data_IF_305094234528
#
_entry.id   IF_305094234528
#
_cell.length_a   1.000
_cell.length_b   1.000
_cell.length_c   1.000
_cell.angle_alpha   90.00
_cell.angle_beta   90.00
_cell.angle_gamma   90.00
#
_symmetry.space_group_name_H-M   'P 1'
#
loop_
_entity.id
_entity.type
_entity.pdbx_description
1 polymer ?
#
# COMPACT_ATOMS: atom_id res chain seq x y z
N UNK A 1 24.55 8.37 8.10
CA UNK A 1 23.79 8.41 7.14
C UNK A 1 22.88 8.03 5.99
N UNK A 2 21.51 7.96 6.62
CA UNK A 2 20.27 7.66 6.75
C UNK A 2 19.84 8.11 4.48
N UNK A 3 20.42 7.38 4.29
CA UNK A 3 19.97 7.05 2.44
C UNK A 3 18.38 7.55 2.41
N UNK A 4 17.87 8.49 2.47
CA UNK A 4 16.24 9.23 2.48
C UNK A 4 16.07 9.16 0.79
N UNK A 5 15.40 7.98 1.17
CA UNK A 5 14.36 7.29 -0.41
C UNK A 5 13.46 8.12 -0.60
N UNK A 6 13.18 9.11 -1.75
CA UNK A 6 12.16 9.90 -2.37
C UNK A 6 11.02 8.89 -2.90
N UNK A 7 9.74 9.42 -2.86
CA UNK A 7 8.79 8.66 -2.49
C UNK A 7 8.71 8.30 -3.72
N UNK A 8 8.86 6.97 -4.53
CA UNK A 8 8.27 6.73 -6.24
C UNK A 8 7.52 5.97 -5.88
N UNK A 9 6.92 5.70 -7.60
CA UNK A 9 5.97 4.51 -7.45
C UNK A 9 6.36 2.96 -7.22
N UNK A 10 7.90 2.70 -7.36
CA UNK A 10 8.57 1.59 -7.17
C UNK A 10 8.40 1.75 -5.62
N UNK A 11 8.76 2.21 -4.76
CA UNK A 11 8.86 2.18 -3.02
C UNK A 11 7.21 1.75 -2.79
N UNK A 12 6.23 2.62 -3.40
CA UNK A 12 5.18 2.28 -3.18
C UNK A 12 4.76 0.77 -3.43
N UNK A 13 5.05 0.10 -4.85
CA UNK A 13 4.94 -0.68 -5.25
C UNK A 13 5.78 -1.57 -4.29
N UNK A 14 6.96 -1.54 -3.90
CA UNK A 14 7.63 -2.65 -3.03
C UNK A 14 6.95 -1.89 -1.69
N UNK A 15 6.57 -1.30 -1.23
CA UNK A 15 6.28 -1.45 0.30
C UNK A 15 4.47 -2.16 0.17
N UNK A 16 3.93 -2.22 -0.55
CA UNK A 16 2.40 -3.00 -0.79
C UNK A 16 2.37 -4.68 -0.97
N UNK A 17 3.67 -4.71 -1.95
CA UNK A 17 4.43 -5.78 -1.76
C UNK A 17 4.47 -6.79 -0.65
N UNK A 18 5.47 -6.08 0.34
CA UNK A 18 6.16 -6.36 1.35
C UNK A 18 5.35 -6.51 2.40
N UNK A 19 3.62 -5.55 2.62
CA UNK A 19 2.96 -5.82 3.35
C UNK A 19 2.60 -6.53 3.14
N UNK A 20 1.60 -6.62 1.58
CA UNK A 20 0.89 -7.91 1.06
C UNK A 20 1.34 -9.42 1.88
N UNK A 21 2.99 -9.51 1.73
CA UNK A 21 3.62 -10.78 2.01
C UNK A 21 3.41 -11.16 3.31
N UNK A 22 3.10 -10.28 3.95
CA UNK A 22 3.36 -10.62 5.64
C UNK A 22 1.76 -10.70 6.30
N UNK A 23 0.70 -9.78 5.21
CA UNK A 23 -0.47 -10.07 5.47
C UNK A 23 -1.49 -11.08 5.89
N UNK A 24 -1.45 -11.56 7.29
CA UNK A 24 -2.51 -12.22 7.83
C UNK A 24 -3.90 -12.04 8.40
N UNK A 25 -4.29 -11.04 7.80
CA UNK A 25 -5.76 -10.39 8.17
C UNK A 25 -6.53 -11.74 7.15
N UNK A 26 -7.46 -11.94 8.59
CA UNK A 26 -7.56 -13.75 8.24
C UNK A 26 -8.59 -13.72 6.56
N UNK A 27 -9.50 -11.91 6.44
CA UNK A 27 -10.38 -11.80 5.33
C UNK A 27 -10.03 -11.08 4.09
N UNK A 28 -8.70 -11.09 3.93
CA UNK A 28 -7.89 -9.99 3.72
C UNK A 28 -6.19 -10.58 3.33
N UNK A 29 -6.18 -11.92 3.35
CA UNK A 29 -4.79 -12.65 3.11
C UNK A 29 -4.13 -12.04 1.54
N UNK A 30 -3.14 -11.60 1.91
CA UNK A 30 -2.10 -10.80 0.39
C UNK A 30 -2.63 -9.68 0.04
N UNK A 31 -3.19 -8.76 0.40
CA UNK A 31 -3.51 -7.67 0.91
C UNK A 31 -3.01 -6.60 1.25
N UNK A 32 -2.62 -5.78 0.99
CA UNK A 32 -1.65 -4.31 1.97
C UNK A 32 -3.13 -3.48 2.27
N UNK A 33 -3.76 -3.12 3.41
CA UNK A 33 -4.25 -2.00 3.81
C UNK A 33 -3.32 -0.79 3.25
N UNK A 34 -4.27 0.61 3.10
CA UNK A 34 -3.76 1.47 2.99
C UNK A 34 -2.52 2.33 4.34
N UNK A 35 -2.80 2.02 5.03
CA UNK A 35 -2.38 2.27 6.46
C UNK A 35 -1.05 1.66 7.14
N UNK A 36 -1.00 0.30 6.47
CA UNK A 36 -0.25 -0.21 7.09
C UNK A 36 0.98 -0.35 5.27
N UNK A 37 0.55 0.63 4.34
CA UNK A 37 1.48 0.84 3.22
C UNK A 37 2.17 2.12 3.99
N UNK A 38 1.24 3.09 4.55
CA UNK A 38 2.04 4.45 4.80
C UNK A 38 2.83 4.14 5.85
N UNK A 39 2.60 3.06 6.70
CA UNK A 39 3.33 3.12 8.06
C UNK A 39 5.17 2.34 7.30
N UNK A 40 5.00 1.07 6.58
CA UNK A 40 5.81 0.91 6.24
C UNK A 40 7.23 1.56 5.25
N UNK A 41 6.37 2.65 4.41
CA UNK A 41 7.27 3.79 4.27
C UNK A 41 7.98 4.83 5.24
N UNK A 42 6.87 5.07 6.14
CA UNK A 42 7.51 5.58 7.38
C UNK A 42 9.18 4.66 8.23
N UNK A 43 8.81 3.34 8.33
CA UNK A 43 10.14 2.61 8.82
C UNK A 43 11.24 2.66 7.52
N UNK A 44 10.69 2.67 6.55
CA UNK A 44 11.70 2.84 5.16
C UNK A 44 12.70 4.20 5.16
N UNK A 45 12.48 5.34 5.93
CA UNK A 45 12.97 6.85 6.32
C UNK A 45 12.52 7.72 4.91
N UNK A 46 11.28 7.36 4.29
CA UNK A 46 10.94 8.58 3.52
C UNK A 46 10.39 9.58 4.18
N UNK A 47 10.12 11.16 3.59
CA UNK A 47 10.61 12.13 4.55
C UNK A 47 9.29 11.98 4.99
N UNK A 48 8.80 12.28 5.83
CA UNK A 48 7.15 12.82 6.77
C UNK A 48 6.58 13.85 6.31
N UNK A 49 6.98 14.67 6.05
CA UNK A 49 6.89 16.01 5.31
C UNK A 49 6.22 15.68 3.63
N UNK A 50 6.60 14.47 2.89
CA UNK A 50 6.61 14.04 1.56
C UNK A 50 5.53 12.95 1.64
N UNK A 51 5.18 12.16 3.14
CA UNK A 51 4.34 10.90 2.92
C UNK A 51 3.58 11.08 4.00
N UNK A 52 2.51 12.13 3.13
CA UNK A 52 0.93 11.84 3.99
C UNK A 52 -0.49 10.75 3.55
N UNK A 53 -1.23 10.47 4.53
CA UNK A 53 -1.99 9.46 4.08
C UNK A 53 -2.92 9.74 2.26
N UNK A 54 -2.88 10.97 1.92
CA UNK A 54 -3.58 11.76 1.20
C UNK A 54 -2.48 11.50 -0.13
N UNK A 55 -1.36 11.74 -0.27
CA UNK A 55 -0.66 11.33 -1.43
C UNK A 55 -0.18 9.75 -1.37
N UNK A 56 0.06 9.14 -0.61
CA UNK A 56 0.38 7.77 -0.89
C UNK A 56 -1.16 7.06 -1.33
N UNK A 57 -2.42 7.78 -1.28
CA UNK A 57 -3.78 7.47 -1.82
C UNK A 57 -3.80 7.56 -2.72
N UNK A 58 -3.11 8.97 -3.35
CA UNK A 58 -3.38 9.77 -4.97
C UNK A 58 -2.60 8.76 -5.70
N UNK A 59 -1.20 8.35 -5.08
CA UNK A 59 -0.07 7.45 -5.74
C UNK A 59 -1.03 6.36 -6.26
N UNK A 60 -1.31 5.56 -5.19
CA UNK A 60 -1.97 4.53 -5.02
C UNK A 60 -3.14 4.22 -6.08
N UNK A 61 -3.71 5.00 -6.30
CA UNK A 61 -5.58 5.32 -7.17
C UNK A 61 -4.38 5.62 -8.74
N UNK A 62 -3.31 6.31 -9.01
CA UNK A 62 -3.04 6.33 -10.34
C UNK A 62 -2.03 5.26 -10.50
N UNK A 63 -1.20 4.09 -9.38
CA UNK A 63 -1.11 3.16 -9.73
C UNK A 63 -1.84 1.89 -9.98
N UNK A 64 -2.75 2.06 -9.72
CA UNK A 64 -4.25 0.86 -10.00
C UNK A 64 -5.21 1.78 -11.04
N UNK A 65 -4.96 2.92 -11.47
CA UNK A 65 -5.38 3.26 -12.75
C UNK A 65 -4.85 2.89 -14.01
N UNK A 66 -3.33 2.48 -13.64
CA UNK A 66 -2.40 2.41 -14.87
C UNK A 66 -2.24 0.54 -14.79
N UNK A 67 -3.12 0.28 -14.30
CA UNK A 67 -3.17 -1.52 -13.66
C UNK A 67 -1.46 -2.04 -13.44
N UNK A 68 -0.98 -0.90 -12.69
CA UNK A 68 0.13 -1.68 -12.19
C UNK A 68 -0.26 -2.52 -10.47
N UNK A 69 -0.71 -1.94 -9.71
CA UNK A 69 -1.73 -2.70 -8.48
C UNK A 69 -3.29 -2.84 -8.99
N UNK A 70 -3.64 -3.81 -8.18
CA UNK A 70 -5.12 -4.18 -8.16
C UNK A 70 -5.95 -3.26 -6.87
N UNK A 71 -6.69 -2.88 -7.05
CA UNK A 71 -7.75 -2.06 -5.88
C UNK A 71 -8.64 -3.40 -5.48
N UNK A 72 -9.14 -3.48 -4.10
CA UNK A 72 -9.64 -4.81 -3.70
C UNK A 72 -10.50 -3.80 -2.66
N UNK A 73 -11.78 -4.25 -2.66
CA UNK A 73 -12.87 -3.77 -1.68
C UNK A 73 -12.90 -4.74 -0.76
N UNK A 74 -12.19 -4.78 0.24
CA UNK A 74 -12.67 -5.70 1.46
C UNK A 74 -13.99 -5.47 2.23
N UNK A 75 -14.58 -6.51 2.68
CA UNK A 75 -15.36 -6.58 3.54
C UNK A 75 -15.27 -7.22 4.60
N UNK A 76 -15.40 -5.94 6.20
CA UNK A 76 -14.91 -6.57 7.42
C UNK A 76 -15.96 -7.51 7.95
N UNK A 77 -15.12 -8.04 8.84
CA UNK A 77 -16.19 -8.99 9.84
C UNK A 77 -17.79 -8.35 10.67
N UNK A 78 -17.15 -7.41 10.56
CA UNK A 78 -18.77 -6.39 10.87
C UNK A 78 -19.70 -5.96 9.76
N UNK A 79 -19.50 -6.77 7.96
CA UNK A 79 -20.26 -6.12 7.08
C UNK A 79 -20.10 -5.20 6.54
N UNK A 80 -19.21 -4.15 6.76
CA UNK A 80 -19.01 -2.47 6.45
C UNK A 80 -17.73 -2.91 5.67
N UNK A 81 -17.89 -1.93 4.45
CA UNK A 81 -17.09 -2.07 3.79
C UNK A 81 -16.07 -1.73 4.00
N UNK A 82 -14.59 -1.81 4.05
CA UNK A 82 -13.11 -1.00 4.57
C UNK A 82 -12.62 -0.78 3.08
N UNK A 83 -11.94 0.87 3.50
CA UNK A 83 -11.06 1.06 2.59
C UNK A 83 -10.77 0.56 1.45
N UNK A 84 -10.51 0.60 0.03
CA UNK A 84 -9.64 -0.24 -0.78
C UNK A 84 -8.53 -0.87 -0.33
N UNK A 85 -8.31 -1.94 -0.44
CA UNK A 85 -7.03 -2.96 -0.07
C UNK A 85 -6.31 -2.94 -1.30
N UNK A 86 -5.02 -3.35 -1.40
CA UNK A 86 -3.95 -3.19 -2.55
C UNK A 86 -3.34 -4.61 -2.94
N UNK A 87 -3.57 -5.16 -4.00
CA UNK A 87 -3.05 -6.38 -4.25
C UNK A 87 -1.20 -6.07 -4.61
N UNK A 88 -0.12 -6.87 -4.75
CA UNK A 88 0.85 -6.78 -5.54
C UNK A 88 0.84 -7.08 -6.57
N UNK A 89 1.65 -6.31 -7.40
CA UNK A 89 1.26 -6.96 -9.01
C UNK A 89 1.61 -8.43 -9.37
N UNK A 90 0.93 -8.69 -10.36
CA UNK A 90 0.94 -10.08 -10.98
C UNK A 90 2.58 -10.27 -10.94
N UNK A 91 3.39 -10.88 -10.39
CA UNK A 91 4.35 -11.83 -11.37
C UNK A 91 4.18 -12.42 -12.85
N UNK A 92 3.96 -11.94 -13.90
CA UNK A 92 4.37 -12.88 -14.73
C UNK A 92 5.24 -13.63 -15.02
#
# INVERSE_FOLDING_TARGET
MTRRTPLTDAAIVAAVSEVAAVARYGYAEGLAAPDAIVAALAVQGAKPDAVTRACVRQRLAALVTAGVLRGVNVIGPDGTSSDTWFAPPTAE
#
